data_IF_538945329054
#
_entry.id   IF_538945329054
#
_cell.length_a   1.000
_cell.length_b   1.000
_cell.length_c   1.000
_cell.angle_alpha   90.00
_cell.angle_beta   90.00
_cell.angle_gamma   90.00
#
_symmetry.space_group_name_H-M   'P 1'
#
loop_
_entity.id
_entity.type
_entity.pdbx_description
1 polymer ?
#
# COMPACT_ATOMS: atom_id res chain seq x y z
N UNK A 1 -24.40 29.48 -7.53
CA UNK A 1 -23.86 28.71 -6.19
C UNK A 1 -22.68 28.21 -6.56
N UNK A 2 -21.70 27.95 -7.34
CA UNK A 2 -20.91 27.18 -7.83
C UNK A 2 -19.27 27.73 -7.37
N UNK A 3 -18.19 28.53 -6.84
CA UNK A 3 -17.67 29.23 -6.97
C UNK A 3 -17.09 28.93 -5.48
N UNK A 4 -17.17 28.26 -4.58
CA UNK A 4 -16.83 28.11 -3.48
C UNK A 4 -16.17 26.84 -3.68
N UNK A 5 -16.64 26.20 -4.55
CA UNK A 5 -15.71 24.60 -4.23
C UNK A 5 -14.81 24.58 -5.71
N UNK A 6 -14.36 25.97 -6.14
CA UNK A 6 -13.25 26.24 -7.37
C UNK A 6 -11.73 26.38 -6.83
N UNK A 7 -12.03 27.00 -5.65
CA UNK A 7 -10.29 27.46 -4.67
C UNK A 7 -10.07 26.18 -4.02
N UNK A 8 -10.66 24.70 -3.92
CA UNK A 8 -9.95 23.81 -4.02
C UNK A 8 -8.99 23.21 -5.35
N UNK A 9 -8.06 23.71 -5.71
CA UNK A 9 -7.37 23.30 -7.01
C UNK A 9 -7.00 22.11 -6.72
N UNK A 10 -7.64 21.41 -7.76
CA UNK A 10 -7.04 19.90 -7.79
C UNK A 10 -7.00 19.32 -6.58
N UNK A 11 -7.68 18.89 -5.53
CA UNK A 11 -7.31 18.38 -4.49
C UNK A 11 -8.00 17.40 -4.47
N UNK A 12 -8.44 16.78 -5.21
CA UNK A 12 -9.17 15.43 -5.82
C UNK A 12 -8.04 14.19 -5.18
N UNK A 13 -7.20 14.75 -5.43
CA UNK A 13 -5.91 13.41 -5.55
C UNK A 13 -5.33 13.00 -3.98
N UNK A 14 -5.80 13.46 -3.12
CA UNK A 14 -5.57 13.38 -1.77
C UNK A 14 -6.79 12.66 -1.19
N UNK A 15 -6.36 11.19 -0.58
CA UNK A 15 -7.40 10.48 0.04
C UNK A 15 -8.03 11.07 1.09
N UNK A 16 -8.87 11.66 0.47
CA UNK A 16 -9.61 12.21 1.61
C UNK A 16 -10.84 11.07 1.81
N UNK A 17 -11.44 11.26 2.84
CA UNK A 17 -12.33 10.22 4.01
C UNK A 17 -13.69 10.54 2.69
N UNK A 18 -13.98 9.06 2.48
CA UNK A 18 -15.27 9.09 1.29
C UNK A 18 -16.62 8.96 2.24
N UNK A 19 -17.37 9.51 2.91
CA UNK A 19 -18.69 8.76 3.55
C UNK A 19 -19.53 7.84 2.31
N UNK A 20 -18.98 6.71 2.66
CA UNK A 20 -19.56 5.57 1.83
C UNK A 20 -20.66 4.79 2.99
N UNK A 21 -22.28 4.73 2.65
CA UNK A 21 -22.76 3.45 2.88
C UNK A 21 -22.33 1.81 2.76
N UNK A 22 -20.95 1.61 3.00
CA UNK A 22 -20.64 -0.04 3.08
C UNK A 22 -20.45 -0.73 3.93
N UNK A 23 -20.46 -2.20 4.47
CA UNK A 23 -20.47 -2.96 5.30
C UNK A 23 -19.51 -2.95 6.06
N UNK A 24 -17.96 -2.18 5.74
CA UNK A 24 -17.14 -1.72 6.52
C UNK A 24 -17.02 -0.55 6.69
N UNK A 25 -17.78 0.10 6.47
CA UNK A 25 -18.14 1.78 7.40
C UNK A 25 -18.54 1.96 8.34
N UNK A 26 -19.78 0.83 8.18
CA UNK A 26 -20.90 0.73 9.24
C UNK A 26 -20.29 0.35 10.32
N UNK A 27 -18.72 -0.95 10.49
CA UNK A 27 -18.46 -1.57 11.47
C UNK A 27 -17.45 -0.08 12.70
N UNK A 28 -17.11 -0.55 13.64
CA UNK A 28 -16.61 0.01 14.70
C UNK A 28 -15.53 0.65 14.05
N UNK A 29 -14.94 1.96 14.28
CA UNK A 29 -13.77 2.17 13.58
C UNK A 29 -12.26 1.73 14.20
N UNK A 30 -12.67 1.31 15.62
CA UNK A 30 -11.24 0.54 16.75
C UNK A 30 -10.89 -0.53 15.73
N UNK A 31 -12.11 -1.14 15.30
CA UNK A 31 -12.00 -3.02 14.65
C UNK A 31 -11.15 -2.74 13.00
N UNK A 32 -11.89 -1.70 12.39
CA UNK A 32 -10.98 -0.79 11.20
C UNK A 32 -9.72 -0.91 11.49
N UNK A 33 -8.81 -0.06 12.05
CA UNK A 33 -7.69 0.47 12.56
C UNK A 33 -6.82 -0.65 12.85
N UNK A 34 -7.23 -1.59 13.69
CA UNK A 34 -7.24 -2.91 13.89
C UNK A 34 -6.03 -3.83 12.83
N UNK A 35 -7.75 -4.21 12.27
CA UNK A 35 -7.49 -4.68 11.04
C UNK A 35 -6.11 -3.95 9.55
N UNK A 36 -6.43 -2.76 9.61
CA UNK A 36 -5.37 -2.15 8.77
C UNK A 36 -4.26 -2.36 9.38
N UNK A 37 -3.97 -2.12 10.33
CA UNK A 37 -2.19 -2.25 11.28
C UNK A 37 -1.71 -3.55 10.80
N UNK A 38 -2.71 -4.78 11.48
CA UNK A 38 -2.14 -5.96 10.66
C UNK A 38 -2.40 -6.19 9.25
N UNK A 39 -3.07 -5.70 8.54
CA UNK A 39 -2.52 -6.14 6.98
C UNK A 39 -1.26 -5.25 6.80
N UNK A 40 -1.07 -4.50 7.62
CA UNK A 40 -0.39 -3.49 6.77
C UNK A 40 1.38 -4.24 7.26
N UNK A 41 1.10 -5.03 8.57
CA UNK A 41 2.52 -5.62 9.23
C UNK A 41 2.62 -6.75 8.19
N UNK A 42 1.41 -7.42 8.25
CA UNK A 42 1.19 -8.56 7.21
C UNK A 42 2.18 -8.57 5.85
N UNK A 43 1.77 -7.35 5.37
CA UNK A 43 2.49 -6.93 3.57
C UNK A 43 3.69 -6.55 4.11
N UNK A 44 4.32 -5.82 5.09
CA UNK A 44 5.54 -5.21 4.97
C UNK A 44 6.68 -6.80 5.19
N UNK A 45 6.11 -7.57 6.64
CA UNK A 45 7.11 -8.47 7.00
C UNK A 45 7.19 -10.05 6.22
N UNK A 46 6.02 -10.22 4.99
CA UNK A 46 5.90 -11.43 4.20
C UNK A 46 7.06 -11.57 3.34
N UNK A 47 8.06 -12.82 3.85
CA UNK A 47 9.34 -12.61 2.85
C UNK A 47 8.95 -13.36 1.99
N UNK A 48 7.74 -13.76 1.13
CA UNK A 48 6.61 -15.12 0.30
C UNK A 48 6.48 -14.64 -0.80
N UNK A 49 6.30 -15.04 -1.72
CA UNK A 49 5.23 -14.81 -2.98
C UNK A 49 3.72 -14.78 -2.81
N UNK A 50 4.24 -16.58 -2.03
CA UNK A 50 2.36 -16.92 -1.66
C UNK A 50 1.90 -15.87 -0.58
N UNK A 51 2.49 -15.52 0.36
CA UNK A 51 2.05 -14.37 1.72
C UNK A 51 1.62 -13.26 0.83
N UNK A 52 2.70 -12.70 -0.14
CA UNK A 52 2.34 -11.60 -1.20
C UNK A 52 0.76 -11.58 -1.97
N UNK A 53 0.55 -12.76 -2.60
CA UNK A 53 -0.36 -12.96 -3.33
C UNK A 53 -2.00 -12.93 -2.39
N UNK A 54 -1.72 -13.89 -1.48
CA UNK A 54 -2.41 -13.69 -0.37
C UNK A 54 -3.05 -12.55 0.50
N UNK A 55 -2.06 -11.75 0.45
CA UNK A 55 -2.29 -10.24 1.35
C UNK A 55 -2.78 -9.25 -0.03
N UNK A 56 -2.49 -9.91 -1.35
CA UNK A 56 -3.14 -9.07 -2.57
C UNK A 56 -4.84 -8.96 -2.80
N UNK A 57 -5.24 -10.58 -2.21
CA UNK A 57 -6.02 -11.09 -2.44
C UNK A 57 -7.47 -10.61 -1.10
N UNK A 58 -6.54 -10.30 0.08
CA UNK A 58 -7.35 -10.32 0.78
C UNK A 58 -7.76 -8.37 0.70
N UNK A 59 -6.64 -7.75 0.34
CA UNK A 59 -6.88 -6.32 0.25
C UNK A 59 -7.56 -5.93 -1.18
N UNK A 60 -7.82 -6.63 -1.90
CA UNK A 60 -8.79 -6.41 -2.97
C UNK A 60 -10.18 -7.05 -2.54
N UNK A 61 -9.91 -7.95 -1.93
CA UNK A 61 -11.44 -8.31 -0.88
C UNK A 61 -12.02 -6.75 -0.28
N UNK A 62 -11.13 -6.35 0.50
CA UNK A 62 -11.64 -5.26 0.83
C UNK A 62 -11.94 -3.99 0.40
N UNK A 63 -11.23 -3.88 -0.94
CA UNK A 63 -11.99 -2.61 -1.85
C UNK A 63 -13.15 -3.33 -2.09
N UNK A 64 -13.74 -4.49 -2.59
CA UNK A 64 -15.13 -4.84 -2.69
C UNK A 64 -15.92 -4.10 -1.92
N UNK A 65 -15.85 -4.99 -0.71
CA UNK A 65 -16.89 -4.84 0.59
C UNK A 65 -17.05 -3.51 1.03
N UNK A 66 -15.44 -2.69 0.45
CA UNK A 66 -15.91 -1.01 0.88
C UNK A 66 -16.05 -0.64 0.07
N UNK A 67 -16.38 -1.20 -1.27
CA UNK A 67 -17.08 -0.17 -2.48
C UNK A 67 -15.85 0.79 -2.73
N UNK A 68 -14.63 0.66 -2.70
CA UNK A 68 -13.68 2.05 -3.18
C UNK A 68 -13.68 2.26 -4.38
N UNK A 69 -13.27 3.14 -5.09
CA UNK A 69 -12.66 3.71 -6.09
C UNK A 69 -11.58 3.60 -6.12
N UNK A 70 -10.99 2.99 -7.72
CA UNK A 70 -9.53 2.51 -7.92
C UNK A 70 -9.15 3.70 -8.52
N UNK A 71 -9.64 4.68 -9.07
CA UNK A 71 -9.26 5.99 -9.78
C UNK A 71 -8.37 6.86 -9.06
N UNK A 72 -8.19 7.04 -7.53
CA UNK A 72 -7.39 7.58 -6.73
C UNK A 72 -6.47 6.61 -6.20
N UNK A 73 -6.70 5.28 -6.50
CA UNK A 73 -5.38 4.13 -5.93
C UNK A 73 -4.03 4.67 -7.03
N UNK A 74 -4.80 4.14 -8.21
CA UNK A 74 -3.85 4.17 -9.54
C UNK A 74 -3.34 5.72 -9.86
N UNK A 75 -3.87 6.62 -9.21
CA UNK A 75 -3.13 7.90 -9.06
C UNK A 75 -1.71 8.02 -8.21
N UNK A 76 -1.97 7.61 -6.99
CA UNK A 76 -1.33 7.76 -6.16
C UNK A 76 -0.22 6.59 -6.75
N UNK A 77 -0.01 5.71 -7.00
CA UNK A 77 0.47 4.50 -7.45
C UNK A 77 1.42 5.34 -8.86
N UNK A 78 0.93 6.16 -9.60
CA UNK A 78 1.68 6.87 -10.77
C UNK A 78 2.42 7.79 -10.04
N UNK A 79 2.43 8.32 -9.42
CA UNK A 79 3.05 9.16 -8.26
C UNK A 79 4.58 8.64 -7.42
N UNK A 80 4.10 7.42 -6.85
CA UNK A 80 5.40 6.62 -6.29
C UNK A 80 6.16 5.97 -7.48
N UNK A 81 5.94 5.82 -8.25
CA UNK A 81 6.29 4.74 -9.75
C UNK A 81 7.92 5.45 -9.48
N UNK A 82 8.47 6.01 -9.72
CA UNK A 82 9.98 7.36 -10.21
C UNK A 82 10.82 6.30 -9.28
N UNK A 83 10.25 6.63 -7.84
CA UNK A 83 11.36 6.22 -6.67
C UNK A 83 11.10 4.75 -6.72
N UNK A 84 9.87 4.16 -6.74
CA UNK A 84 10.08 2.28 -7.07
C UNK A 84 11.10 2.12 -8.25
N UNK A 85 11.18 2.41 -9.09
CA UNK A 85 11.81 2.42 -9.84
C UNK A 85 13.30 1.96 -9.61
N UNK A 86 13.72 3.31 -9.43
CA UNK A 86 15.20 4.24 -8.53
C UNK A 86 15.30 2.20 -7.44
N UNK A 87 14.42 2.38 -6.31
CA UNK A 87 14.74 1.16 -5.73
C UNK A 87 14.67 -0.17 -6.31
N UNK A 88 13.98 -1.00 -7.47
CA UNK A 88 14.13 -1.39 -8.02
C UNK A 88 15.37 -1.60 -9.00
N UNK A 89 15.79 -0.40 -9.61
CA UNK A 89 17.13 -0.92 -10.24
C UNK A 89 18.18 -1.29 -9.25
N UNK A 90 17.97 -0.59 -8.25
CA UNK A 90 19.13 -0.74 -6.42
C UNK A 90 19.52 -2.35 -6.53
N UNK A 91 18.10 -3.04 -6.31
CA UNK A 91 18.00 -3.90 -5.73
C UNK A 91 18.28 -5.19 -6.96
N UNK A 92 18.80 -4.90 -8.41
CA UNK A 92 18.96 -5.50 -9.16
C UNK A 92 20.54 -5.29 -9.26
N UNK A 93 21.21 -3.88 -9.04
CA UNK A 93 22.52 -3.59 -8.89
C UNK A 93 23.38 -4.56 -7.72
N UNK A 94 22.53 -3.87 -6.59
CA UNK A 94 22.97 -4.59 -4.91
C UNK A 94 22.89 -6.08 -4.80
N UNK A 95 21.80 -6.66 -5.93
CA UNK A 95 21.39 -7.82 -5.87
C UNK A 95 22.53 -8.89 -5.51
N UNK A 96 23.43 -9.06 -4.36
CA UNK A 96 24.42 -9.80 -4.15
C UNK A 96 24.86 -10.25 -4.77
N UNK A 97 26.22 -10.82 -5.86
CA UNK A 97 26.76 -11.54 -6.32
C UNK A 97 26.92 -12.98 -5.26
N UNK A 98 26.45 -13.52 -4.62
CA UNK A 98 26.83 -14.83 -4.03
C UNK A 98 27.35 -15.80 -5.07
N UNK A 99 28.26 -16.21 -4.95
CA UNK A 99 28.86 -16.93 -5.83
C UNK A 99 28.53 -18.27 -6.47
N UNK A 100 27.04 -18.30 -6.06
CA UNK A 100 26.12 -19.40 -6.45
C UNK A 100 25.03 -19.00 -7.24
N UNK A 101 25.27 -17.58 -7.21
CA UNK A 101 23.77 -17.35 -8.09
C UNK A 101 23.67 -17.86 -9.58
N UNK A 102 23.09 -17.86 -10.11
CA UNK A 102 22.29 -18.24 -11.65
C UNK A 102 22.72 -16.60 -12.55
N UNK A 103 23.72 -16.52 -13.09
CA UNK A 103 23.98 -14.95 -13.72
C UNK A 103 23.09 -14.79 -14.99
N UNK A 104 21.97 -14.05 -15.40
CA UNK A 104 21.07 -14.17 -15.94
C UNK A 104 21.43 -13.63 -17.68
N UNK A 105 22.26 -12.78 -17.15
CA UNK A 105 23.35 -11.72 -18.18
C UNK A 105 23.69 -10.74 -17.38
N UNK A 106 24.70 -10.13 -18.17
CA UNK A 106 25.47 -8.66 -17.97
C UNK A 106 24.79 -7.78 -18.70
N UNK A 107 24.34 -6.22 -18.40
CA UNK A 107 24.37 -5.19 -18.86
C UNK A 107 25.17 -4.22 -18.28
N UNK A 108 25.95 -3.46 -19.33
CA UNK A 108 26.92 -2.68 -18.47
C UNK A 108 27.39 -2.86 -17.62
N UNK A 109 28.35 -3.53 -17.32
CA UNK A 109 29.27 -4.21 -16.17
C UNK A 109 28.44 -4.18 -15.09
N UNK A 110 26.94 -4.38 -15.05
CA UNK A 110 26.30 -4.76 -13.92
C UNK A 110 26.06 -6.56 -14.21
N UNK A 111 26.28 -7.24 -13.32
CA UNK A 111 25.41 -8.91 -13.04
C UNK A 111 24.17 -8.63 -13.37
N UNK A 112 23.45 -9.15 -13.81
CA UNK A 112 22.08 -9.20 -13.07
C UNK A 112 21.50 -10.66 -13.07
N UNK A 113 21.42 -10.62 -11.72
CA UNK A 113 21.45 -11.90 -10.68
C UNK A 113 19.88 -12.34 -10.57
N UNK A 114 19.65 -13.59 -10.33
CA UNK A 114 18.29 -13.92 -10.41
C UNK A 114 17.39 -13.57 -9.19
N UNK A 115 18.12 -13.84 -8.16
CA UNK A 115 18.26 -13.04 -6.72
C UNK A 115 17.71 -11.92 -6.84
N UNK A 116 18.24 -10.80 -7.70
CA UNK A 116 18.14 -9.30 -8.07
C UNK A 116 16.53 -8.73 -8.26
N UNK A 117 16.44 -10.01 -9.58
CA UNK A 117 15.07 -9.88 -10.30
C UNK A 117 14.04 -9.99 -9.56
N UNK A 118 14.35 -11.15 -8.64
CA UNK A 118 12.89 -11.89 -7.69
C UNK A 118 12.62 -11.07 -6.36
N UNK A 119 13.77 -10.72 -6.10
CA UNK A 119 13.76 -9.01 -4.83
C UNK A 119 12.97 -7.83 -5.59
N UNK A 120 13.39 -7.74 -6.25
CA UNK A 120 12.73 -6.28 -7.76
C UNK A 120 11.57 -6.22 -7.39
N UNK A 121 10.97 -7.38 -8.47
CA UNK A 121 9.55 -7.88 -8.31
C UNK A 121 9.08 -8.20 -7.29
N UNK A 122 9.13 -8.57 -6.00
CA UNK A 122 8.35 -8.50 -5.23
C UNK A 122 8.53 -7.56 -4.27
N UNK A 123 9.22 -6.58 -4.60
CA UNK A 123 9.85 -4.93 -3.81
C UNK A 123 8.72 -4.27 -4.14
N UNK A 124 8.41 -4.23 -6.09
CA UNK A 124 7.35 -3.48 -6.90
C UNK A 124 5.68 -4.28 -6.35
N UNK A 125 5.54 -5.37 -6.52
CA UNK A 125 4.19 -6.31 -5.76
C UNK A 125 3.80 -5.46 -4.49
N UNK A 126 5.17 -5.58 -3.24
CA UNK A 126 4.51 -5.62 -1.81
C UNK A 126 4.35 -3.84 -1.59
N UNK A 127 5.01 -2.69 -2.83
CA UNK A 127 4.94 -1.73 -2.84
C UNK A 127 3.40 -1.26 -2.83
N UNK A 128 2.81 -2.25 -4.29
CA UNK A 128 1.50 -1.81 -4.88
C UNK A 128 0.47 -1.78 -3.62
N UNK A 129 0.61 -3.39 -3.15
CA UNK A 129 -0.26 -3.76 -2.30
C UNK A 129 -0.55 -2.26 -0.92
N UNK A 130 0.91 -1.86 -0.45
CA UNK A 130 0.70 -1.07 0.27
C UNK A 130 -0.03 -0.28 -0.05
N UNK A 131 0.28 1.20 -1.31
CA UNK A 131 -0.51 1.75 -1.53
C UNK A 131 -2.06 1.47 -1.92
N UNK A 132 -2.24 0.65 -2.27
CA UNK A 132 -3.86 0.51 -2.50
C UNK A 132 -4.33 0.30 -0.21
N UNK A 133 -3.26 -0.49 -0.15
CA UNK A 133 -4.00 -0.86 1.68
C UNK A 133 -3.89 0.78 1.97
N UNK A 134 -3.28 1.78 2.03
CA UNK A 134 -2.98 3.07 2.85
C UNK A 134 -4.00 3.92 1.90
N UNK A 135 -4.39 4.03 0.61
CA UNK A 135 -5.82 4.02 0.06
C UNK A 135 -6.90 3.58 0.67
N UNK A 136 -6.60 2.67 0.75
CA UNK A 136 -8.05 2.32 1.57
C UNK A 136 -8.32 2.85 2.83
N UNK A 137 -7.71 2.96 4.05
CA UNK A 137 -7.14 3.17 5.45
C UNK A 137 -7.98 4.49 5.21
N UNK A 138 -6.94 5.75 4.42
CA UNK A 138 -7.16 6.74 4.26
C UNK A 138 -8.80 7.00 3.70
N UNK A 139 -9.32 6.28 3.02
CA UNK A 139 -10.56 6.46 2.17
C UNK A 139 -11.69 6.51 3.80
N UNK A 140 -11.22 4.99 4.13
CA UNK A 140 -12.22 4.60 5.51
C UNK A 140 -12.24 4.98 6.33
N UNK A 141 -11.35 5.65 6.86
CA UNK A 141 -11.57 6.75 8.55
C UNK A 141 -11.12 7.67 8.17
N UNK A 142 -11.92 8.31 9.25
CA UNK A 142 -11.96 10.17 9.32
C UNK A 142 -10.70 10.58 10.21
N UNK A 143 -10.43 11.65 10.13
CA UNK A 143 -9.23 11.85 11.15
C UNK A 143 -10.01 12.05 12.43
N UNK A 144 -11.19 12.15 12.73
CA UNK A 144 -11.74 12.20 14.21
C UNK A 144 -11.67 10.57 14.76
N UNK A 145 -12.59 9.87 13.48
CA UNK A 145 -12.48 8.56 14.30
C UNK A 145 -11.06 7.76 14.31
N UNK A 146 -10.14 8.16 14.03
CA UNK A 146 -8.67 7.53 13.97
C UNK A 146 -8.69 7.98 15.44
N UNK A 147 -8.20 9.41 15.98
CA UNK A 147 -8.38 9.74 17.36
C UNK A 147 -8.71 9.15 18.26
N UNK A 148 -10.88 8.89 18.53
CA UNK A 148 -11.20 8.09 19.11
C UNK A 148 -11.04 7.11 19.14
N UNK A 149 -10.44 6.23 17.94
CA UNK A 149 -10.31 4.66 18.34
C UNK A 149 -8.59 4.54 18.79
N UNK A 150 -7.76 5.25 18.58
CA UNK A 150 -6.71 5.70 19.42
C UNK A 150 -6.81 5.44 21.09
N UNK A 151 -7.28 6.56 21.23
CA UNK A 151 -7.81 6.93 22.54
C UNK A 151 -8.27 5.61 23.23
N UNK A 152 -9.23 4.84 22.88
CA UNK A 152 -10.18 3.75 23.52
C UNK A 152 -9.21 2.50 23.54
N UNK A 153 -8.11 2.84 22.27
CA UNK A 153 -7.07 1.50 22.05
C UNK A 153 -5.87 1.60 23.23
N UNK A 154 -5.67 3.06 23.89
CA UNK A 154 -4.45 3.01 24.93
C UNK A 154 -5.23 3.28 25.79
N UNK A 155 -6.51 3.67 26.14
CA UNK A 155 -7.47 3.83 27.77
C UNK A 155 -6.47 2.24 28.71
N UNK A 156 -6.30 0.68 28.29
CA UNK A 156 -5.60 0.15 29.43
C UNK A 156 -4.08 0.33 29.52
N UNK A 157 -3.66 1.47 29.12
CA UNK A 157 -2.52 1.83 29.32
C UNK A 157 -2.10 3.29 30.30
N UNK A 158 -3.53 3.58 30.57
CA UNK A 158 -3.42 4.35 31.43
C UNK A 158 -4.04 4.19 32.89
#
# INVERSE_FOLDING_TARGET
MNSRFEFLGDTSAFGQYIPRESYIHQRDPRTRLIIYCLLFLGVVFTPNFYGLGLSAIIVLLLYFLAKLPIQPTWLNFKRGFPLLLILAVLQIVLGTTIDSDVVLGSLLNVAITQRGLTNAGMLIGRFSILIALLNAFSMSLSTSQMTAALFYLLKPLE
#
